data_IF_492867610082
#
_entry.id   IF_492867610082
#
_cell.length_a   1.000
_cell.length_b   1.000
_cell.length_c   1.000
_cell.angle_alpha   90.00
_cell.angle_beta   90.00
_cell.angle_gamma   90.00
#
_symmetry.space_group_name_H-M   'P 1'
#
loop_
_entity.id
_entity.type
_entity.pdbx_description
1 polymer ?
#
# COMPACT_ATOMS: atom_id res chain seq x y z
N UNK A 1 34.37 -56.12 65.88
CA UNK A 1 35.26 -54.86 65.71
C UNK A 1 35.08 -54.08 64.12
N UNK A 2 34.10 -53.77 63.51
CA UNK A 2 34.71 -53.69 61.61
C UNK A 2 34.03 -52.33 61.91
N UNK A 3 35.29 -51.26 61.18
CA UNK A 3 35.07 -50.05 61.29
C UNK A 3 34.29 -50.02 59.30
N UNK A 4 34.04 -48.79 59.58
CA UNK A 4 33.29 -48.12 58.27
C UNK A 4 34.16 -47.48 57.00
N UNK A 5 33.83 -48.09 55.85
CA UNK A 5 34.34 -47.23 54.69
C UNK A 5 33.52 -46.83 53.83
N UNK A 6 33.22 -45.49 53.23
CA UNK A 6 32.56 -44.69 53.00
C UNK A 6 32.57 -45.21 51.42
N UNK A 7 31.69 -45.20 50.69
CA UNK A 7 31.63 -45.68 49.05
C UNK A 7 30.37 -44.73 48.57
N UNK A 8 30.82 -43.42 48.49
CA UNK A 8 30.46 -42.43 47.95
C UNK A 8 30.88 -42.55 46.42
N UNK A 9 29.79 -42.71 45.81
CA UNK A 9 30.37 -41.94 43.84
C UNK A 9 28.90 -42.39 43.33
N UNK A 10 28.32 -40.89 42.71
CA UNK A 10 27.66 -40.31 41.82
C UNK A 10 27.14 -41.15 40.90
N UNK A 11 25.98 -41.30 40.25
CA UNK A 11 25.04 -41.20 39.27
C UNK A 11 23.99 -40.84 39.18
N UNK A 12 24.09 -39.32 39.00
CA UNK A 12 23.37 -38.49 37.96
C UNK A 12 23.32 -38.45 36.59
N UNK A 13 22.65 -38.98 36.29
CA UNK A 13 22.61 -39.39 34.25
C UNK A 13 21.83 -37.38 34.52
N UNK A 14 23.30 -36.42 34.08
CA UNK A 14 23.18 -35.42 33.26
C UNK A 14 22.03 -35.60 31.92
N UNK A 15 21.24 -35.70 31.61
CA UNK A 15 20.32 -35.78 31.11
C UNK A 15 20.59 -33.96 30.08
N UNK A 16 21.95 -33.77 29.24
CA UNK A 16 21.79 -32.92 28.12
C UNK A 16 20.70 -33.02 27.47
N UNK A 17 19.63 -32.10 27.50
CA UNK A 17 18.76 -31.94 26.63
C UNK A 17 19.51 -30.50 25.66
N UNK A 18 20.27 -31.13 24.62
CA UNK A 18 20.20 -30.75 23.52
C UNK A 18 19.15 -30.40 22.70
N UNK A 19 18.68 -28.83 23.07
CA UNK A 19 17.49 -28.02 22.32
C UNK A 19 18.23 -27.73 21.00
N UNK A 20 18.26 -28.86 19.84
CA UNK A 20 18.40 -28.00 18.48
C UNK A 20 17.21 -27.30 18.04
N UNK A 21 17.83 -25.98 18.30
CA UNK A 21 17.04 -24.88 18.00
C UNK A 21 16.96 -25.35 16.22
N UNK A 22 15.96 -26.14 15.52
CA UNK A 22 15.52 -25.95 14.23
C UNK A 22 15.44 -24.72 13.39
N UNK A 23 16.40 -23.87 12.84
CA UNK A 23 16.69 -23.15 11.97
C UNK A 23 15.28 -23.21 10.93
N UNK A 24 14.54 -22.59 10.94
CA UNK A 24 13.34 -22.55 10.12
C UNK A 24 13.65 -21.90 9.08
N UNK A 25 13.85 -21.93 7.40
CA UNK A 25 14.68 -21.41 6.88
C UNK A 25 13.14 -20.61 6.04
N UNK A 26 13.80 -19.41 5.22
CA UNK A 26 12.55 -18.56 4.92
C UNK A 26 11.87 -19.09 3.91
N UNK A 27 11.83 -20.21 3.27
CA UNK A 27 11.27 -21.11 2.49
C UNK A 27 10.20 -21.64 3.31
N UNK A 28 10.26 -22.24 4.68
CA UNK A 28 9.36 -22.78 5.61
C UNK A 28 8.79 -21.97 6.18
N UNK A 29 9.63 -21.16 6.77
CA UNK A 29 8.45 -19.87 7.60
C UNK A 29 7.94 -18.94 6.40
N UNK A 30 7.84 -19.23 5.13
CA UNK A 30 6.46 -18.32 4.35
C UNK A 30 5.51 -19.82 3.86
N UNK A 31 6.15 -21.01 3.98
CA UNK A 31 5.11 -21.82 4.21
C UNK A 31 4.14 -21.72 5.43
N UNK A 32 4.85 -21.78 6.88
CA UNK A 32 3.93 -21.50 7.80
C UNK A 32 3.26 -21.08 8.05
N UNK A 33 3.13 -20.21 7.03
CA UNK A 33 2.00 -18.53 7.14
C UNK A 33 -0.12 -19.52 7.19
N UNK A 34 -0.46 -19.11 8.09
CA UNK A 34 -1.54 -19.09 7.50
C UNK A 34 -2.27 -18.53 6.21
N UNK A 35 -2.35 -18.97 5.25
CA UNK A 35 -3.46 -18.39 4.00
C UNK A 35 -4.89 -19.00 3.90
N UNK A 36 -5.20 -17.90 4.26
CA UNK A 36 -6.87 -17.87 3.96
C UNK A 36 -7.21 -18.12 2.18
N UNK A 37 -8.03 -19.79 2.12
CA UNK A 37 -8.27 -19.61 0.86
C UNK A 37 -9.20 -19.11 0.07
N UNK A 38 -10.38 -18.57 0.74
CA UNK A 38 -11.09 -17.13 -0.22
C UNK A 38 -10.38 -16.06 -1.19
N UNK A 39 -9.13 -15.62 0.49
CA UNK A 39 -8.48 -14.41 -0.62
C UNK A 39 -7.59 -14.89 -1.41
N UNK A 40 -6.77 -16.42 -1.40
CA UNK A 40 -5.92 -16.84 -2.48
C UNK A 40 -6.64 -16.74 -3.78
N UNK A 41 -8.40 -17.44 -3.82
CA UNK A 41 -9.00 -17.58 -4.99
C UNK A 41 -8.99 -16.43 -5.66
N UNK A 42 -9.41 -14.96 -4.80
CA UNK A 42 -9.29 -14.04 -4.67
C UNK A 42 -8.70 -12.97 -5.76
N UNK A 43 -6.94 -13.49 -5.32
CA UNK A 43 -5.69 -12.88 -5.80
C UNK A 43 -5.58 -13.73 -7.16
N UNK A 44 -6.05 -14.69 -7.29
CA UNK A 44 -5.44 -15.60 -8.17
C UNK A 44 -6.22 -14.91 -9.76
N UNK A 45 -7.92 -14.30 -9.40
CA UNK A 45 -8.54 -14.02 -9.96
C UNK A 45 -7.72 -12.77 -10.89
N UNK A 46 -7.41 -11.60 -9.62
CA UNK A 46 -6.63 -10.21 -9.37
C UNK A 46 -5.67 -10.41 -9.90
N UNK A 47 -4.56 -11.53 -10.06
CA UNK A 47 -3.07 -11.35 -11.64
C UNK A 47 -3.67 -11.92 -12.62
N UNK A 48 -5.19 -12.22 -12.90
CA UNK A 48 -5.12 -11.81 -14.20
C UNK A 48 -5.41 -10.77 -14.81
N UNK A 49 -6.18 -10.26 -13.57
CA UNK A 49 -6.74 -8.31 -13.78
C UNK A 49 -5.51 -7.42 -14.10
N UNK A 50 -4.88 -7.51 -13.24
CA UNK A 50 -3.47 -6.44 -13.40
C UNK A 50 -2.87 -6.72 -14.92
N UNK A 51 -3.06 -8.36 -15.59
CA UNK A 51 -2.28 -8.64 -16.97
C UNK A 51 -3.38 -7.83 -17.98
N UNK A 52 -4.53 -8.18 -17.79
CA UNK A 52 -5.62 -7.15 -18.64
C UNK A 52 -4.94 -5.63 -18.54
N UNK A 53 -5.08 -4.99 -17.21
CA UNK A 53 -4.53 -3.56 -17.22
C UNK A 53 -3.11 -3.36 -17.92
N UNK A 54 -2.43 -3.92 -17.54
CA UNK A 54 -0.58 -3.98 -18.69
C UNK A 54 -0.96 -3.84 -19.92
N UNK A 55 -1.79 -4.69 -19.75
CA UNK A 55 -2.24 -5.03 -21.66
C UNK A 55 -3.35 -3.68 -22.52
N UNK A 56 -4.15 -2.59 -21.70
CA UNK A 56 -4.73 -2.26 -22.11
C UNK A 56 -3.92 -1.12 -21.56
N UNK A 57 -2.91 -0.77 -20.73
CA UNK A 57 -2.01 0.65 -20.95
C UNK A 57 -1.39 0.42 -21.81
N UNK A 58 -0.51 -0.61 -22.37
CA UNK A 58 0.09 -0.70 -23.51
C UNK A 58 -0.55 -0.36 -25.28
N UNK A 59 -2.09 -0.71 -25.23
CA UNK A 59 -2.56 -0.26 -26.74
C UNK A 59 -3.00 1.38 -25.96
N UNK A 60 -3.48 1.68 -25.01
CA UNK A 60 -3.72 3.23 -24.75
C UNK A 60 -2.51 3.81 -24.61
N UNK A 61 -0.97 3.23 -24.60
CA UNK A 61 0.21 3.99 -24.92
C UNK A 61 0.36 4.60 -26.24
N UNK A 62 -0.16 3.41 -27.36
CA UNK A 62 0.01 4.24 -28.74
C UNK A 62 -0.95 4.91 -29.43
N UNK A 63 -1.11 6.34 -29.28
CA UNK A 63 -1.70 7.36 -29.96
C UNK A 63 -1.56 7.13 -31.49
N UNK A 64 -0.70 6.70 -32.14
CA UNK A 64 -0.94 6.81 -33.43
C UNK A 64 -1.52 6.36 -34.67
N UNK A 65 -2.77 5.57 -34.04
CA UNK A 65 -3.71 4.85 -34.55
C UNK A 65 -5.31 5.15 -33.88
N UNK A 66 -6.28 5.19 -34.86
CA UNK A 66 -7.64 5.78 -34.36
C UNK A 66 -8.37 4.56 -34.47
N UNK A 67 -8.97 3.40 -34.05
CA UNK A 67 -8.78 3.34 -32.54
C UNK A 67 -7.56 2.81 -32.23
N UNK A 68 -6.99 2.83 -31.20
CA UNK A 68 -5.87 2.50 -30.49
C UNK A 68 -5.21 0.80 -30.71
N UNK A 69 -4.57 0.67 -31.29
CA UNK A 69 -4.68 -1.16 -31.98
C UNK A 69 -2.88 -2.07 -31.64
N UNK A 70 -2.20 -2.64 -31.48
CA UNK A 70 -0.88 -3.26 -31.39
C UNK A 70 -1.02 -4.43 -32.01
N UNK A 71 0.12 -4.59 -32.52
CA UNK A 71 0.67 -6.03 -33.10
C UNK A 71 0.69 -7.37 -31.96
N UNK A 72 0.30 -8.61 -32.57
CA UNK A 72 -0.18 -9.38 -31.69
C UNK A 72 1.50 -10.18 -31.79
N UNK A 73 2.08 -10.08 -32.78
CA UNK A 73 3.75 -10.22 -32.87
C UNK A 73 4.05 -9.29 -31.56
N UNK A 74 4.30 -8.26 -31.43
CA UNK A 74 4.62 -7.27 -30.46
C UNK A 74 4.69 -8.15 -29.30
N UNK A 75 3.51 -8.08 -28.70
CA UNK A 75 2.54 -8.95 -27.74
C UNK A 75 3.18 -9.80 -27.12
N UNK A 76 3.23 -10.52 -28.04
CA UNK A 76 3.76 -11.98 -28.34
C UNK A 76 5.23 -12.46 -27.57
N UNK A 77 6.19 -11.39 -28.76
CA UNK A 77 7.48 -10.79 -27.83
C UNK A 77 7.53 -10.02 -26.13
N UNK A 78 6.31 -9.72 -25.72
CA UNK A 78 6.10 -8.75 -24.60
C UNK A 78 5.68 -10.28 -23.54
N UNK A 79 5.18 -11.36 -23.88
CA UNK A 79 4.66 -12.18 -23.17
C UNK A 79 5.22 -12.87 -22.03
N UNK A 80 6.28 -12.58 -22.23
CA UNK A 80 6.94 -13.13 -20.40
C UNK A 80 7.50 -12.09 -19.76
N UNK A 81 7.41 -11.06 -20.25
CA UNK A 81 6.99 -9.74 -19.47
C UNK A 81 6.08 -9.28 -18.45
N UNK A 82 4.67 -9.67 -19.32
CA UNK A 82 3.93 -9.76 -18.66
C UNK A 82 2.95 -11.23 -18.15
N UNK A 83 3.82 -11.97 -18.01
CA UNK A 83 3.47 -13.35 -17.80
C UNK A 83 2.50 -14.17 -17.94
N UNK A 84 2.38 -13.99 -19.66
CA UNK A 84 1.63 -14.39 -20.44
C UNK A 84 1.88 -16.35 -20.38
N UNK A 85 1.50 -16.88 -19.52
CA UNK A 85 1.85 -18.22 -19.62
C UNK A 85 1.28 -19.21 -20.50
N UNK A 86 0.65 -18.94 -21.63
CA UNK A 86 -0.02 -19.57 -22.58
C UNK A 86 0.17 -18.92 -23.58
N UNK A 87 0.87 -17.30 -24.00
CA UNK A 87 0.92 -16.73 -24.91
C UNK A 87 -0.11 -15.76 -25.16
N UNK A 88 0.08 -14.48 -26.17
CA UNK A 88 -0.59 -13.20 -25.72
C UNK A 88 -2.01 -13.76 -26.46
N UNK A 89 -2.34 -14.45 -27.81
CA UNK A 89 -2.90 -14.78 -28.51
C UNK A 89 -4.00 -15.94 -27.81
N UNK A 90 -3.48 -16.59 -26.88
CA UNK A 90 -4.58 -17.65 -25.92
C UNK A 90 -5.43 -16.71 -24.73
N UNK A 91 -4.25 -15.93 -24.02
CA UNK A 91 -4.48 -14.63 -23.11
C UNK A 91 -6.15 -13.72 -23.39
N UNK A 92 -5.74 -13.42 -24.62
CA UNK A 92 -6.83 -12.34 -25.62
C UNK A 92 -8.30 -12.94 -25.72
N UNK A 93 -7.91 -14.15 -26.13
CA UNK A 93 -8.94 -15.06 -26.67
C UNK A 93 -10.02 -15.11 -25.20
N UNK A 94 -9.29 -15.24 -23.88
CA UNK A 94 -10.25 -15.74 -22.91
C UNK A 94 -11.08 -14.31 -21.96
N UNK A 95 -10.37 -12.80 -22.73
CA UNK A 95 -11.18 -12.12 -22.31
C UNK A 95 -12.20 -11.54 -23.76
N UNK A 96 -12.84 -12.01 -24.62
CA UNK A 96 -13.38 -11.48 -25.38
C UNK A 96 -14.27 -10.01 -25.50
N UNK A 97 -14.72 -9.92 -24.33
CA UNK A 97 -15.41 -8.56 -23.75
C UNK A 97 -14.78 -7.04 -23.43
N UNK A 98 -13.43 -7.56 -23.40
CA UNK A 98 -12.71 -6.43 -23.32
C UNK A 98 -11.78 -6.06 -24.81
N UNK A 99 -10.39 -7.24 -25.34
CA UNK A 99 -10.05 -7.71 -26.31
C UNK A 99 -10.68 -7.74 -27.66
N UNK A 100 -10.58 -7.26 -28.82
CA UNK A 100 -10.85 -7.71 -30.15
C UNK A 100 -9.79 -7.83 -30.79
N UNK A 101 -9.42 -8.93 -31.43
CA UNK A 101 -8.54 -9.46 -32.16
C UNK A 101 -8.86 -9.34 -33.74
N UNK A 102 -8.30 -8.77 -34.61
CA UNK A 102 -8.67 -8.42 -36.23
C UNK A 102 -7.35 -8.95 -37.00
N UNK A 103 -7.70 -9.15 -38.18
CA UNK A 103 -6.02 -9.21 -39.22
C UNK A 103 -6.29 -8.12 -40.10
N UNK A 104 -5.11 -7.01 -40.22
CA UNK A 104 -4.93 -6.31 -40.86
C UNK A 104 -4.03 -6.87 -42.71
N UNK A 105 -5.27 -6.88 -43.66
CA UNK A 105 -4.78 -7.53 -44.46
C UNK A 105 -3.60 -6.30 -45.44
N UNK A 106 -3.62 -5.28 -44.93
CA UNK A 106 -2.50 -4.63 -45.60
C UNK A 106 -1.23 -4.75 -45.27
N UNK A 107 -1.02 -5.03 -43.63
CA UNK A 107 0.32 -5.39 -43.22
C UNK A 107 0.50 -7.12 -43.25
N UNK A 108 -0.67 -8.08 -43.45
CA UNK A 108 -0.44 -9.12 -43.48
C UNK A 108 -0.51 -9.54 -41.69
N UNK A 109 -0.95 -8.93 -41.16
CA UNK A 109 -0.55 -9.56 -39.91
C UNK A 109 -2.02 -9.16 -38.48
N UNK A 110 -2.28 -10.13 -37.41
CA UNK A 110 -3.03 -9.89 -36.49
C UNK A 110 -2.54 -8.23 -35.96
N UNK A 111 -3.76 -8.15 -35.08
CA UNK A 111 -3.45 -6.75 -34.20
C UNK A 111 -4.90 -6.67 -32.76
N UNK A 112 -4.65 -6.23 -31.79
CA UNK A 112 -5.62 -6.24 -30.73
C UNK A 112 -5.43 -4.96 -30.92
N UNK A 113 -7.25 -4.41 -30.42
CA UNK A 113 -7.65 -3.47 -29.24
C UNK A 113 -8.34 -3.53 -28.73
N UNK A 114 -8.92 -2.60 -27.85
CA UNK A 114 -9.96 -2.69 -26.99
C UNK A 114 -11.49 -2.27 -27.54
N UNK A 115 -12.37 -3.49 -27.05
CA UNK A 115 -14.08 -3.47 -27.28
C UNK A 115 -14.04 -2.17 -26.92
N UNK A 116 -15.54 -1.80 -27.80
CA UNK A 116 -16.08 -0.45 -27.50
C UNK A 116 -16.21 0.03 -26.55
N UNK A 117 -16.82 -1.24 -25.18
CA UNK A 117 -17.54 -1.00 -24.37
C UNK A 117 -16.00 -0.76 -23.23
N UNK A 118 -14.93 -1.51 -23.58
CA UNK A 118 -13.86 -0.94 -23.13
C UNK A 118 -13.21 -0.13 -23.07
N UNK A 119 -13.39 0.45 -23.46
CA UNK A 119 -12.68 2.07 -24.34
C UNK A 119 -13.69 2.87 -23.22
N UNK A 120 -15.14 2.84 -23.48
CA UNK A 120 -15.74 3.29 -22.76
C UNK A 120 -15.88 3.51 -20.91
N UNK A 121 -15.34 2.17 -20.55
CA UNK A 121 -14.91 1.81 -18.91
C UNK A 121 -13.68 2.34 -18.46
N UNK A 122 -12.28 2.61 -19.34
CA UNK A 122 -11.55 3.29 -19.44
C UNK A 122 -11.26 4.71 -19.48
N UNK A 123 -12.31 5.56 -19.93
CA UNK A 123 -13.02 6.61 -20.49
C UNK A 123 -13.74 7.18 -19.10
N UNK A 124 -14.19 6.22 -18.27
CA UNK A 124 -15.00 6.82 -17.12
C UNK A 124 -14.00 6.78 -16.11
N UNK A 125 -13.14 5.64 -16.41
CA UNK A 125 -11.89 5.44 -14.71
C UNK A 125 -11.30 6.60 -15.23
N UNK A 126 -10.69 7.12 -16.21
CA UNK A 126 -9.66 8.48 -16.25
C UNK A 126 -10.71 9.73 -15.37
N UNK A 127 -11.69 10.06 -15.56
CA UNK A 127 -12.52 10.49 -15.77
C UNK A 127 -13.06 10.79 -14.43
N UNK A 128 -12.88 9.66 -13.35
CA UNK A 128 -13.32 9.44 -11.97
C UNK A 128 -12.06 9.52 -11.63
N UNK A 129 -10.52 9.45 -12.01
CA UNK A 129 -9.69 9.50 -10.99
C UNK A 129 -9.37 11.10 -11.25
N UNK A 130 -9.99 11.72 -12.27
CA UNK A 130 -9.65 13.52 -12.71
C UNK A 130 -10.44 13.95 -11.78
N UNK A 131 -11.99 13.24 -11.48
CA UNK A 131 -12.31 13.88 -10.55
C UNK A 131 -12.13 13.78 -8.76
N UNK A 132 -11.28 12.97 -8.97
CA UNK A 132 -10.58 12.83 -7.56
C UNK A 132 -9.46 13.13 -6.97
N UNK A 133 -8.83 13.68 -7.88
CA UNK A 133 -7.51 14.65 -7.78
C UNK A 133 -7.79 15.76 -6.71
N UNK A 134 -8.55 16.58 -6.47
CA UNK A 134 -9.09 17.73 -5.42
C UNK A 134 -9.03 16.90 -4.20
N UNK A 135 -9.63 15.61 -3.90
CA UNK A 135 -9.20 15.25 -2.76
C UNK A 135 -8.13 14.06 -2.45
N UNK A 136 -7.47 13.49 -3.52
CA UNK A 136 -5.96 13.46 -3.29
C UNK A 136 -4.82 14.71 -2.70
N UNK A 137 -5.01 16.10 -3.21
CA UNK A 137 -4.62 17.19 -3.21
C UNK A 137 -4.63 17.12 -1.32
N UNK A 138 -5.98 17.14 -1.05
CA UNK A 138 -6.08 17.47 0.12
C UNK A 138 -5.76 16.76 1.31
N UNK A 139 -5.64 15.30 0.74
CA UNK A 139 -4.87 14.36 1.75
C UNK A 139 -3.57 14.74 1.87
N UNK A 140 -2.58 15.06 0.29
CA UNK A 140 -1.20 15.30 0.63
C UNK A 140 -1.21 16.83 1.70
N UNK A 141 -1.97 17.31 1.44
CA UNK A 141 -1.66 18.42 2.66
C UNK A 141 -1.96 18.00 3.79
N UNK A 142 -3.27 17.28 4.42
CA UNK A 142 -3.39 17.02 5.55
C UNK A 142 -2.19 16.65 5.90
N UNK A 143 -1.61 15.46 5.14
CA UNK A 143 -0.43 14.35 5.48
C UNK A 143 0.93 15.17 5.82
N UNK A 144 1.20 16.44 4.70
CA UNK A 144 2.36 17.12 5.09
C UNK A 144 2.41 18.26 6.51
N UNK A 145 0.81 18.81 6.48
CA UNK A 145 0.65 19.46 8.07
C UNK A 145 0.63 18.95 9.20
N UNK A 146 0.55 17.24 9.34
CA UNK A 146 0.56 16.99 10.62
C UNK A 146 2.20 16.49 10.45
N UNK A 147 2.76 16.45 9.78
CA UNK A 147 4.99 16.55 9.90
C UNK A 147 5.26 18.17 10.55
N UNK A 148 6.22 17.73 11.14
CA UNK A 148 6.25 18.94 12.22
C UNK A 148 7.18 19.88 11.05
N UNK A 149 7.96 19.17 10.48
CA UNK A 149 8.68 20.32 9.04
C UNK A 149 7.56 20.70 7.99
N UNK A 150 6.34 19.88 7.67
CA UNK A 150 5.55 20.45 6.48
C UNK A 150 5.73 19.39 5.76
N UNK A 151 7.11 18.77 5.46
CA UNK A 151 8.18 18.12 4.71
C UNK A 151 7.94 16.96 4.64
N UNK A 152 8.27 16.00 3.54
CA UNK A 152 8.18 14.42 3.96
C UNK A 152 9.04 14.16 2.68
N UNK A 153 10.21 13.14 2.71
CA UNK A 153 10.84 12.57 2.07
C UNK A 153 9.74 11.70 0.50
N UNK A 154 9.97 12.62 -0.71
CA UNK A 154 9.14 11.79 -1.98
C UNK A 154 9.28 10.46 -2.19
N UNK A 155 10.59 9.75 -1.82
CA UNK A 155 10.72 8.27 -1.88
C UNK A 155 9.67 7.80 -0.49
N UNK A 156 9.62 8.39 0.82
CA UNK A 156 8.50 7.43 1.32
C UNK A 156 7.09 8.13 0.90
N UNK A 157 6.59 8.79 0.22
CA UNK A 157 5.23 8.95 -0.25
C UNK A 157 5.36 8.07 -1.25
N UNK A 158 6.50 7.96 -2.28
CA UNK A 158 6.02 6.66 -3.06
C UNK A 158 6.02 5.36 -2.36
N UNK A 159 6.74 5.07 -1.12
CA UNK A 159 6.49 3.45 -0.63
C UNK A 159 4.75 3.37 -0.86
N UNK A 160 4.27 3.93 -0.46
CA UNK A 160 2.01 4.33 -0.07
C UNK A 160 1.50 5.00 -0.85
N UNK A 161 2.11 5.31 -2.41
CA UNK A 161 0.65 6.25 -3.74
C UNK A 161 0.11 5.85 -3.50
N UNK A 162 -0.31 4.70 -3.48
CA UNK A 162 -1.46 4.22 -4.29
C UNK A 162 -2.37 3.75 -3.00
N UNK A 163 -1.81 3.22 -1.23
CA UNK A 163 -2.77 3.52 -0.29
C UNK A 163 -3.45 5.13 -0.32
N UNK A 164 -2.57 6.07 -1.05
CA UNK A 164 -2.97 7.93 -0.65
C UNK A 164 -3.82 8.05 -1.40
N UNK A 165 -4.01 7.37 -2.68
CA UNK A 165 -5.03 7.47 -3.78
C UNK A 165 -4.10 8.37 -4.98
N UNK A 166 -2.33 8.34 -5.08
CA UNK A 166 -1.90 9.29 -5.76
C UNK A 166 -1.86 8.29 -6.81
N UNK A 167 -1.82 9.16 -8.49
CA UNK A 167 -2.07 8.14 -9.36
C UNK A 167 -0.47 8.16 -9.85
N UNK A 168 -0.27 6.88 -10.47
CA UNK A 168 0.97 6.66 -10.96
C UNK A 168 1.99 7.93 -11.25
N UNK A 169 1.44 8.70 -12.00
CA UNK A 169 1.95 10.15 -12.70
C UNK A 169 1.92 11.06 -11.38
N UNK A 170 1.68 10.67 -10.63
CA UNK A 170 1.29 12.14 -9.25
C UNK A 170 2.60 13.27 -9.33
N UNK A 171 3.75 12.76 -9.63
CA UNK A 171 5.01 14.17 -9.72
C UNK A 171 4.25 15.19 -10.22
N UNK A 172 4.53 14.91 -11.89
CA UNK A 172 3.38 15.51 -12.73
C UNK A 172 1.93 15.97 -12.51
N UNK A 173 1.36 14.84 -12.43
CA UNK A 173 -0.35 15.22 -12.10
C UNK A 173 -0.61 15.90 -10.80
N UNK A 174 -0.56 15.82 -10.23
CA UNK A 174 -0.50 16.61 -8.75
C UNK A 174 0.66 17.62 -8.31
N UNK A 175 2.01 17.03 -8.35
CA UNK A 175 2.85 18.31 -7.58
C UNK A 175 3.25 19.13 -8.41
N UNK A 176 3.49 18.68 -10.07
CA UNK A 176 3.73 20.00 -10.84
C UNK A 176 2.84 20.69 -10.87
N UNK A 177 1.38 20.21 -11.13
CA UNK A 177 0.29 21.19 -11.39
C UNK A 177 -0.38 21.87 -10.19
N UNK A 178 0.25 22.01 -9.01
CA UNK A 178 -0.20 22.36 -7.51
C UNK A 178 1.14 23.41 -7.30
N UNK A 179 1.85 23.93 -7.81
CA UNK A 179 3.08 24.68 -7.43
C UNK A 179 3.03 25.85 -6.54
N UNK A 180 2.00 26.51 -6.31
CA UNK A 180 1.43 27.68 -5.04
C UNK A 180 1.31 26.25 -3.45
N UNK A 181 0.84 25.03 -3.84
CA UNK A 181 0.72 24.48 -2.44
C UNK A 181 2.11 23.49 -2.28
N UNK A 182 2.72 22.91 -2.83
CA UNK A 182 4.08 22.29 -3.17
C UNK A 182 5.12 22.77 -3.76
N UNK A 183 6.03 22.04 -3.44
CA UNK A 183 7.51 22.49 -3.99
C UNK A 183 8.32 21.63 -3.44
N UNK A 184 8.83 20.85 -4.67
CA UNK A 184 10.22 19.50 -5.02
C UNK A 184 11.51 20.34 -4.50
N UNK A 185 11.95 20.26 -3.31
CA UNK A 185 13.45 20.00 -2.92
C UNK A 185 14.40 19.39 -2.85
N UNK A 186 15.81 19.27 -3.25
CA UNK A 186 16.74 18.60 -3.14
C UNK A 186 17.06 18.08 -1.58
N UNK A 187 16.93 16.96 -1.54
CA UNK A 187 17.36 16.73 -0.47
C UNK A 187 19.03 16.26 0.33
N UNK A 188 19.07 15.86 1.41
CA UNK A 188 20.68 15.60 1.54
C UNK A 188 21.34 14.53 1.00
N UNK A 189 20.83 13.64 -0.03
CA UNK A 189 21.53 12.95 -0.46
C UNK A 189 20.94 12.78 -1.72
N UNK A 190 22.12 12.88 -3.28
CA UNK A 190 22.19 13.17 -4.88
C UNK A 190 20.98 12.30 -4.92
N UNK A 191 20.05 12.65 -5.73
CA UNK A 191 18.96 12.09 -6.57
C UNK A 191 17.66 12.10 -5.37
N UNK A 192 17.78 12.79 -4.54
CA UNK A 192 16.89 12.44 -2.82
C UNK A 192 16.19 13.88 -3.34
N UNK A 193 15.06 13.82 -3.22
CA UNK A 193 14.14 14.78 -3.21
C UNK A 193 12.94 15.07 -1.78
N UNK A 194 12.59 16.08 -1.41
CA UNK A 194 11.65 16.48 -0.41
C UNK A 194 10.66 16.76 -0.64
N UNK A 195 9.41 16.38 -0.59
CA UNK A 195 7.98 17.42 -0.78
C UNK A 195 7.79 17.96 0.49
N UNK A 196 7.59 19.53 -0.11
CA UNK A 196 7.45 20.53 0.92
C UNK A 196 5.71 21.40 0.50
N UNK A 197 5.35 21.10 1.55
CA UNK A 197 4.07 22.34 1.64
C UNK A 197 4.93 23.64 1.65
N UNK A 198 4.43 24.46 0.80
CA UNK A 198 4.48 25.95 0.66
C UNK A 198 3.13 26.73 1.12
N UNK A 199 1.90 26.44 0.25
CA UNK A 199 0.99 26.86 0.55
C UNK A 199 0.87 27.64 2.23
N UNK A 200 0.61 28.82 2.29
CA UNK A 200 -0.25 29.21 3.52
C UNK A 200 -1.59 28.93 3.94
N UNK A 201 -1.65 28.30 4.75
CA UNK A 201 -2.87 26.78 5.84
C UNK A 201 -3.21 28.22 6.97
N UNK A 202 -4.22 28.07 7.49
CA UNK A 202 -4.82 28.60 8.42
C UNK A 202 -4.77 27.51 9.29
N UNK A 203 -3.91 28.05 10.99
CA UNK A 203 -4.09 26.78 11.78
C UNK A 203 -5.80 26.31 12.10
N UNK A 204 -7.17 26.40 11.67
CA UNK A 204 -7.68 25.47 11.78
C UNK A 204 -7.93 24.85 9.98
N UNK A 205 -7.08 24.83 9.51
CA UNK A 205 -7.33 24.08 8.22
C UNK A 205 -7.65 22.30 7.82
N UNK A 206 -7.23 21.95 9.45
CA UNK A 206 -7.02 20.85 9.59
C UNK A 206 -7.26 20.78 11.09
N UNK A 207 -8.60 20.17 11.49
CA UNK A 207 -8.63 19.89 12.80
C UNK A 207 -9.18 18.06 13.01
N UNK A 208 -8.12 17.17 13.59
CA UNK A 208 -8.63 15.95 13.88
C UNK A 208 -9.91 16.02 14.86
N UNK A 209 -10.28 15.02 14.46
CA UNK A 209 -11.91 14.96 14.61
C UNK A 209 -12.13 14.34 16.14
N UNK A 210 -10.66 13.91 16.86
CA UNK A 210 -10.10 13.69 17.98
C UNK A 210 -9.89 15.08 18.99
N UNK A 211 -9.52 16.06 18.16
CA UNK A 211 -9.54 17.38 18.89
C UNK A 211 -10.73 17.97 18.83
N UNK A 212 -11.55 17.79 17.65
CA UNK A 212 -12.99 18.47 17.82
C UNK A 212 -14.00 17.48 19.04
N UNK A 213 -13.46 16.31 19.29
CA UNK A 213 -13.98 15.38 20.84
C UNK A 213 -13.55 16.15 21.71
N UNK A 214 -11.87 16.48 21.41
CA UNK A 214 -11.57 17.21 23.18
C UNK A 214 -12.11 18.55 23.28
N UNK A 215 -12.17 19.64 22.36
CA UNK A 215 -13.13 20.42 22.52
C UNK A 215 -14.68 20.33 23.46
N UNK A 216 -15.43 19.58 22.71
CA UNK A 216 -16.89 18.85 22.83
C UNK A 216 -16.93 18.15 24.35
N UNK A 217 -15.71 17.69 24.76
CA UNK A 217 -15.94 17.04 25.99
C UNK A 217 -15.54 18.19 27.32
N UNK A 218 -14.25 18.96 26.45
CA UNK A 218 -14.17 20.30 28.19
C UNK A 218 -15.15 21.04 28.25
N UNK A 219 -16.32 21.33 27.26
CA UNK A 219 -16.80 22.24 27.39
C UNK A 219 -18.24 21.81 28.11
N UNK A 220 -18.50 20.53 28.30
CA UNK A 220 -19.88 20.28 28.70
C UNK A 220 -19.69 20.76 30.31
N UNK A 221 -20.97 21.08 30.64
CA UNK A 221 -21.30 21.78 32.09
C UNK A 221 -21.06 20.08 33.42
N UNK A 222 -21.22 18.74 32.94
CA UNK A 222 -21.16 17.65 33.55
C UNK A 222 -19.41 16.92 33.39
N UNK A 223 -18.40 17.94 32.97
CA UNK A 223 -17.35 17.24 32.89
C UNK A 223 -16.71 17.15 33.89
N UNK A 224 -16.30 15.80 34.24
CA UNK A 224 -15.75 14.80 35.55
C UNK A 224 -14.30 14.69 35.50
N UNK A 225 -13.63 15.62 34.24
CA UNK A 225 -12.59 15.10 33.57
C UNK A 225 -11.42 16.06 33.48
N UNK A 226 -10.27 15.79 34.59
CA UNK A 226 -9.49 17.29 34.53
C UNK A 226 -9.12 17.74 32.96
N UNK A 227 -9.00 18.76 32.90
CA UNK A 227 -8.92 19.61 31.75
C UNK A 227 -7.37 19.40 31.25
N UNK A 228 -5.89 18.50 31.81
CA UNK A 228 -4.78 18.16 31.90
C UNK A 228 -4.97 16.80 31.14
N UNK A 229 -5.73 15.81 31.88
CA UNK A 229 -6.16 14.54 31.83
C UNK A 229 -6.81 14.23 30.08
N UNK A 230 -7.70 15.52 29.90
CA UNK A 230 -8.19 15.37 28.18
C UNK A 230 -7.20 15.81 27.46
N UNK A 231 -6.37 17.06 27.66
CA UNK A 231 -4.86 16.87 25.96
C UNK A 231 -4.49 16.34 25.87
N UNK A 232 -4.15 14.94 26.58
CA UNK A 232 -3.48 13.88 25.84
C UNK A 232 -3.82 12.65 25.99
N UNK A 233 -5.11 12.14 26.62
CA UNK A 233 -5.50 10.96 26.32
C UNK A 233 -6.49 10.58 25.44
N UNK A 234 -6.24 9.26 24.59
CA UNK A 234 -6.99 8.69 23.79
C UNK A 234 -7.90 7.96 24.46
N UNK A 235 -9.35 7.80 24.19
CA UNK A 235 -10.18 6.91 24.50
C UNK A 235 -9.73 5.64 24.02
N UNK A 236 -9.05 4.89 25.33
CA UNK A 236 -8.75 3.09 25.60
C UNK A 236 -10.17 2.49 25.36
N UNK A 237 -10.45 1.97 24.50
CA UNK A 237 -11.25 0.29 24.70
C UNK A 237 -11.21 -0.72 24.92
N UNK A 238 -10.77 -1.19 26.10
CA UNK A 238 -10.45 -2.64 26.21
C UNK A 238 -11.06 -3.78 25.69
N UNK A 239 -10.73 -4.88 25.38
CA UNK A 239 -11.34 -5.90 24.98
C UNK A 239 -12.06 -6.42 26.57
N UNK A 240 -13.61 -6.95 26.68
CA UNK A 240 -13.95 -8.09 27.87
C UNK A 240 -12.86 -8.54 28.65
N UNK A 241 -12.52 -8.03 29.81
CA UNK A 241 -11.88 -8.46 30.85
C UNK A 241 -10.48 -8.32 30.94
N UNK A 242 -10.10 -7.22 30.09
CA UNK A 242 -8.77 -6.64 30.40
C UNK A 242 -9.00 -4.93 30.92
N UNK A 243 -8.18 -5.05 32.27
CA UNK A 243 -8.15 -3.88 32.98
C UNK A 243 -6.87 -3.30 33.00
N UNK A 244 -5.94 -2.35 33.18
CA UNK A 244 -4.78 -1.37 33.57
C UNK A 244 -5.00 -1.00 35.02
N UNK A 245 -4.30 -1.61 35.39
CA UNK A 245 -3.73 -1.36 37.04
C UNK A 245 -2.71 -0.44 36.85
N UNK A 246 -2.36 0.99 37.63
CA UNK A 246 -1.53 2.03 38.11
C UNK A 246 -0.77 1.25 38.59
N UNK A 247 0.54 1.37 38.76
CA UNK A 247 1.93 0.52 38.92
C UNK A 247 3.03 2.28 39.20
N UNK A 248 2.21 2.98 40.66
CA UNK A 248 3.22 3.96 41.10
C UNK A 248 4.38 4.03 41.54
N UNK A 249 5.30 3.52 41.13
CA UNK A 249 6.74 3.70 42.24
C UNK A 249 6.99 5.09 42.65
N UNK A 250 6.33 5.23 43.31
CA UNK A 250 7.02 6.59 44.45
C UNK A 250 8.85 6.31 44.25
N UNK A 251 9.37 7.01 43.60
CA UNK A 251 10.73 7.45 43.89
C UNK A 251 10.87 8.02 45.43
N UNK A 252 11.61 7.60 46.19
CA UNK A 252 12.12 8.29 47.81
C UNK A 252 13.37 8.93 47.71
#
# INVERSE_FOLDING_TARGET
>A
MRTYTIKSLFKHPFAFSITIRSKTTSAQYVASRARDATFEKLMDKYKNFVKVIAIQDLILSNPNKTPPCISLDFLSKLSQKLHLNRGAPSFLRKYPHIFHIFYDPTKSQAFCRLTGTALEISRKEEEAVNASLPLVVDRLVRLLLMSTSKSLPLRAVFKVWRELGLPDDFEDSVIVKNPNIFRLCDGNEPSTHVLKLVGEFPDNYFTAAVENWRVTECCREDCSVDRMGIRYSFKHLYPPGMRLSKVLQGES
#
